data_IF_869698963729
#
_entry.id   IF_869698963729
#
_cell.length_a   1.000
_cell.length_b   1.000
_cell.length_c   1.000
_cell.angle_alpha   90.00
_cell.angle_beta   90.00
_cell.angle_gamma   90.00
#
_symmetry.space_group_name_H-M   'P 1'
#
loop_
_entity.id
_entity.type
_entity.pdbx_description
1 polymer ?
#
# COMPACT_ATOMS: atom_id res chain seq x y z
N UNK A 1 34.48 13.02 -12.07
CA UNK A 1 33.70 13.66 -11.00
C UNK A 1 33.36 12.72 -9.90
N UNK A 2 33.66 12.74 -8.91
CA UNK A 2 33.46 12.13 -7.95
C UNK A 2 31.89 12.54 -7.37
N UNK A 3 31.06 12.18 -7.63
CA UNK A 3 29.71 12.93 -7.77
C UNK A 3 29.38 12.68 -5.71
N UNK A 4 29.03 13.59 -5.32
CA UNK A 4 28.62 13.64 -3.74
C UNK A 4 27.57 12.19 -3.92
N UNK A 5 27.81 11.98 -3.00
CA UNK A 5 26.45 10.94 -2.73
C UNK A 5 25.64 11.52 -2.02
N UNK A 6 24.03 11.17 -2.92
CA UNK A 6 22.68 11.61 -2.28
C UNK A 6 22.35 11.30 -0.64
N UNK A 7 21.66 12.06 -0.28
CA UNK A 7 21.56 11.89 1.17
C UNK A 7 19.59 12.18 0.59
N UNK A 8 19.23 11.41 1.22
CA UNK A 8 17.39 11.23 1.13
C UNK A 8 16.54 11.22 2.65
N UNK A 9 15.88 12.01 2.53
CA UNK A 9 14.90 11.49 3.61
C UNK A 9 13.37 11.19 3.21
N UNK A 10 12.99 9.75 3.74
CA UNK A 10 11.60 9.37 3.20
C UNK A 10 10.51 9.27 4.24
N UNK A 11 9.50 9.51 3.98
CA UNK A 11 8.39 9.50 4.94
C UNK A 11 7.25 8.24 4.39
N UNK A 12 7.34 7.15 4.97
CA UNK A 12 6.30 6.13 4.26
C UNK A 12 5.39 5.68 5.54
N UNK A 13 3.86 5.82 5.78
CA UNK A 13 3.39 6.29 7.01
C UNK A 13 2.71 4.64 6.95
N UNK A 14 2.07 3.89 6.24
CA UNK A 14 1.75 2.50 5.66
C UNK A 14 2.09 1.30 5.13
N UNK A 15 1.79 0.37 5.51
CA UNK A 15 2.43 -1.00 4.51
C UNK A 15 2.55 -1.15 3.37
N UNK A 16 1.55 -0.22 2.83
CA UNK A 16 1.53 -0.30 0.91
C UNK A 16 2.82 1.33 0.78
N UNK A 17 2.32 2.29 1.24
CA UNK A 17 4.09 2.94 1.52
C UNK A 17 4.82 2.37 1.47
N UNK A 18 5.51 1.90 2.66
CA UNK A 18 6.83 1.11 2.71
C UNK A 18 7.01 -0.14 2.15
N UNK A 19 6.08 -0.18 1.11
CA UNK A 19 6.73 -1.71 -0.14
C UNK A 19 7.01 -0.50 -1.19
N UNK A 20 6.25 0.27 -1.17
CA UNK A 20 6.47 1.39 -2.66
C UNK A 20 7.67 1.96 -2.44
N UNK A 21 7.84 2.58 -0.98
CA UNK A 21 9.50 3.16 -1.04
C UNK A 21 10.67 2.46 -0.77
N UNK A 22 10.25 1.09 -0.69
CA UNK A 22 11.37 0.18 -0.95
C UNK A 22 11.35 -0.44 -2.61
N UNK A 23 10.43 -0.42 -3.07
CA UNK A 23 11.08 -0.60 -4.33
C UNK A 23 11.71 0.36 -4.97
N UNK A 24 11.31 1.50 -4.51
CA UNK A 24 11.79 2.70 -4.88
C UNK A 24 13.32 3.17 -4.71
N UNK A 25 13.65 2.77 -3.03
CA UNK A 25 14.99 2.39 -2.66
C UNK A 25 15.93 1.43 -3.21
N UNK A 26 15.32 0.25 -3.80
CA UNK A 26 16.22 -0.65 -4.75
C UNK A 26 16.78 0.09 -5.91
N UNK A 27 15.86 0.80 -6.41
CA UNK A 27 16.38 1.06 -7.79
C UNK A 27 17.07 2.02 -7.60
N UNK A 28 16.82 3.53 -6.47
CA UNK A 28 18.04 4.13 -6.10
C UNK A 28 19.01 4.01 -6.16
N UNK A 29 19.19 2.54 -5.08
CA UNK A 29 20.55 1.91 -4.55
C UNK A 29 21.28 1.46 -5.89
N UNK A 30 20.57 0.89 -6.37
CA UNK A 30 21.42 0.00 -7.86
C UNK A 30 22.03 1.64 -8.78
N UNK A 31 21.26 2.32 -8.57
CA UNK A 31 21.98 3.97 -9.47
C UNK A 31 23.12 4.53 -8.66
N UNK A 32 23.01 4.69 -7.31
CA UNK A 32 24.29 5.09 -6.40
C UNK A 32 23.83 4.00 -5.26
N UNK A 33 25.03 2.96 -4.95
CA UNK A 33 25.50 2.10 -4.06
C UNK A 33 25.65 2.81 -2.62
N UNK A 34 26.34 4.20 -3.02
CA UNK A 34 26.44 4.66 -1.20
C UNK A 34 25.26 5.64 -0.56
N UNK A 35 24.04 5.86 -1.34
CA UNK A 35 22.57 6.14 -1.09
C UNK A 35 22.84 6.33 1.03
N UNK A 36 22.48 7.69 0.96
CA UNK A 36 22.28 7.19 2.46
C UNK A 36 20.44 7.77 2.36
N UNK A 37 19.62 6.91 3.45
CA UNK A 37 18.26 7.26 2.86
C UNK A 37 17.84 6.84 4.64
N UNK A 38 17.14 8.04 5.36
CA UNK A 38 16.43 7.94 6.36
C UNK A 38 15.35 8.31 6.78
N UNK A 39 14.93 8.50 7.85
CA UNK A 39 13.31 8.93 8.26
C UNK A 39 12.14 8.20 8.64
N UNK A 40 10.56 7.94 8.04
CA UNK A 40 9.99 6.93 8.71
C UNK A 40 10.04 6.06 7.61
N UNK A 41 9.86 4.63 8.20
CA UNK A 41 9.62 3.54 7.48
C UNK A 41 9.12 2.27 8.06
N UNK A 42 9.17 1.43 7.52
CA UNK A 42 8.86 0.05 8.24
C UNK A 42 9.39 -0.81 7.85
N UNK A 43 9.53 -1.92 8.08
CA UNK A 43 10.29 -3.53 7.29
C UNK A 43 10.91 -3.56 6.16
N UNK A 44 9.99 -3.09 5.08
CA UNK A 44 10.08 -2.94 3.33
C UNK A 44 11.54 -2.15 3.22
N UNK A 45 11.07 -0.72 3.97
CA UNK A 45 12.33 -0.22 3.92
C UNK A 45 13.71 -0.47 4.40
N UNK A 46 13.90 -1.03 5.66
CA UNK A 46 14.57 -1.67 6.85
C UNK A 46 15.63 -2.79 5.96
N UNK A 47 14.76 -3.63 5.22
CA UNK A 47 15.60 -4.82 5.13
C UNK A 47 16.42 -4.19 3.80
N UNK A 48 16.32 -2.69 2.99
CA UNK A 48 16.89 -2.07 2.17
C UNK A 48 17.91 -1.21 3.19
N UNK A 49 18.53 -1.35 4.08
CA UNK A 49 19.20 -0.76 4.66
C UNK A 49 19.10 1.10 4.59
N UNK A 50 17.39 1.30 5.01
CA UNK A 50 16.77 2.55 5.64
C UNK A 50 17.16 2.83 6.71
N UNK A 51 17.44 3.62 7.34
CA UNK A 51 17.96 4.22 8.56
C UNK A 51 16.18 4.97 8.84
N UNK A 52 15.53 3.77 9.54
CA UNK A 52 14.22 4.24 10.19
C UNK A 52 14.14 4.75 11.89
N UNK A 53 13.95 6.29 12.02
CA UNK A 53 14.58 7.27 12.88
C UNK A 53 12.76 7.00 13.98
N UNK A 54 11.73 6.33 13.03
CA UNK A 54 10.13 6.04 13.94
C UNK A 54 10.08 5.06 12.81
N UNK A 55 9.31 4.35 13.66
CA UNK A 55 8.44 3.39 12.77
C UNK A 55 7.20 3.91 11.71
N UNK A 56 7.07 3.13 11.04
CA UNK A 56 5.29 3.32 10.21
C UNK A 56 4.65 3.29 10.92
N UNK A 57 4.60 2.36 11.98
CA UNK A 57 3.57 1.78 12.38
C UNK A 57 2.84 3.27 13.64
N UNK A 58 3.68 3.90 13.74
CA UNK A 58 3.39 5.50 14.41
C UNK A 58 2.46 5.97 13.96
N UNK A 59 2.19 6.28 12.55
CA UNK A 59 1.65 6.94 11.39
C UNK A 59 0.34 6.30 10.91
N UNK A 60 0.32 4.71 10.97
CA UNK A 60 -0.89 3.86 10.74
C UNK A 60 -1.96 3.69 11.37
N UNK A 61 -2.53 5.28 11.63
CA UNK A 61 -3.94 5.19 12.57
C UNK A 61 -5.03 5.53 11.07
N UNK A 62 -6.11 5.00 11.24
CA UNK A 62 -7.06 5.17 10.28
C UNK A 62 -8.79 5.31 11.29
N UNK A 63 -9.36 6.32 11.04
CA UNK A 63 -10.65 6.56 11.50
C UNK A 63 -10.82 7.69 12.63
N UNK A 64 -11.43 8.63 12.10
CA UNK A 64 -11.80 9.69 13.20
C UNK A 64 -11.30 9.12 14.72
N UNK A 65 -12.09 8.30 15.03
CA UNK A 65 -11.97 7.97 16.62
C UNK A 65 -10.68 6.94 16.95
N UNK A 66 -9.67 6.63 16.46
CA UNK A 66 -8.54 6.10 16.47
C UNK A 66 -7.52 7.39 16.43
N UNK A 67 -7.21 8.22 15.57
CA UNK A 67 -6.76 9.36 15.36
C UNK A 67 -6.49 10.49 16.44
N UNK A 68 -7.99 10.82 16.67
CA UNK A 68 -8.12 12.06 17.99
C UNK A 68 -7.24 11.89 19.01
N UNK A 69 -6.91 10.21 19.74
CA UNK A 69 -6.13 10.24 21.07
C UNK A 69 -4.61 10.40 20.70
N UNK A 70 -4.30 10.06 19.04
CA UNK A 70 -2.66 9.79 18.86
C UNK A 70 -2.42 11.40 18.28
N UNK A 71 -3.39 12.12 17.74
CA UNK A 71 -2.82 13.40 17.14
C UNK A 71 -2.12 14.22 18.09
N UNK A 72 -1.68 14.15 18.85
CA UNK A 72 -0.46 15.10 19.56
C UNK A 72 0.48 14.65 19.64
N UNK A 73 0.95 13.30 19.60
CA UNK A 73 2.19 12.41 19.16
C UNK A 73 2.36 12.46 17.86
N UNK A 74 1.44 12.15 16.98
CA UNK A 74 1.57 12.78 15.36
C UNK A 74 2.20 14.05 15.22
N UNK A 75 1.83 14.86 16.06
CA UNK A 75 2.33 16.29 16.05
C UNK A 75 3.50 16.78 16.19
N UNK A 76 3.44 15.69 17.22
CA UNK A 76 5.06 15.53 18.25
C UNK A 76 6.04 15.01 17.50
N UNK A 77 5.79 13.91 16.40
CA UNK A 77 6.66 13.17 15.72
C UNK A 77 7.11 14.25 14.46
N UNK A 78 6.07 15.08 13.82
CA UNK A 78 6.15 15.82 12.63
C UNK A 78 7.07 16.74 12.89
N UNK A 79 6.47 17.59 14.15
CA UNK A 79 7.80 18.75 14.44
C UNK A 79 9.00 18.03 14.58
N UNK A 80 9.66 17.02 15.53
CA UNK A 80 10.65 16.59 15.56
C UNK A 80 11.28 16.51 14.37
N UNK A 81 10.74 15.78 13.72
CA UNK A 81 11.13 14.82 12.11
C UNK A 81 11.68 16.48 11.21
N UNK A 82 10.66 17.53 11.10
CA UNK A 82 10.81 18.72 10.33
C UNK A 82 12.28 19.27 11.34
N UNK A 83 12.48 19.28 12.66
CA UNK A 83 13.47 20.00 13.02
C UNK A 83 14.81 19.48 12.56
N UNK A 84 14.68 18.39 12.28
CA UNK A 84 15.86 17.69 12.25
C UNK A 84 16.58 17.26 10.77
N UNK A 85 14.78 17.20 10.11
CA UNK A 85 15.69 17.40 8.52
C UNK A 85 15.89 18.86 8.19
N UNK A 86 15.76 19.87 8.85
CA UNK A 86 15.84 21.10 8.64
C UNK A 86 17.31 21.16 8.95
N UNK A 87 17.74 20.90 10.20
CA UNK A 87 19.35 20.62 10.41
C UNK A 87 20.16 19.85 9.77
N UNK A 88 19.82 18.62 9.11
CA UNK A 88 20.25 17.93 8.21
C UNK A 88 20.43 18.36 7.06
N UNK A 89 19.45 18.82 6.48
CA UNK A 89 19.46 19.26 5.20
C UNK A 89 19.86 18.42 4.30
N UNK A 90 18.70 17.29 3.78
CA UNK A 90 18.60 16.43 2.97
C UNK A 90 19.03 16.87 1.56
N UNK A 91 19.42 16.48 0.30
CA UNK A 91 19.15 16.78 -0.79
C UNK A 91 18.20 16.53 -1.43
N UNK A 92 16.91 15.87 -0.82
CA UNK A 92 15.70 15.14 -1.37
C UNK A 92 14.80 14.91 -0.23
N UNK A 93 13.65 15.44 -0.08
CA UNK A 93 12.52 15.26 0.55
C UNK A 93 11.78 14.50 0.56
N UNK A 94 11.40 12.92 0.33
CA UNK A 94 10.17 11.89 -0.04
C UNK A 94 9.11 12.10 0.82
N UNK A 95 8.20 12.45 0.07
CA UNK A 95 6.53 11.99 1.17
C UNK A 95 6.21 10.85 0.04
N UNK A 96 6.02 9.60 0.72
CA UNK A 96 5.21 8.68 0.23
C UNK A 96 3.54 8.61 0.71
N UNK A 97 2.64 8.41 -0.48
CA UNK A 97 1.51 8.58 0.37
C UNK A 97 1.25 9.40 1.97
N UNK A 98 0.09 8.89 2.40
CA UNK A 98 -0.07 9.57 3.71
C UNK A 98 -0.31 11.06 3.70
N UNK A 99 -0.75 11.70 2.63
CA UNK A 99 -0.86 13.21 2.44
C UNK A 99 -1.19 14.00 4.05
N UNK A 100 -2.25 13.69 5.00
CA UNK A 100 -2.56 14.64 5.95
C UNK A 100 -1.07 15.06 6.84
N UNK A 101 -0.39 13.96 6.61
CA UNK A 101 0.51 13.78 7.52
C UNK A 101 2.13 15.01 6.82
N UNK A 102 2.02 14.08 5.70
CA UNK A 102 3.77 14.61 4.44
C UNK A 102 3.05 16.06 3.96
N UNK A 103 2.20 16.23 3.72
CA UNK A 103 1.95 17.84 2.85
C UNK A 103 1.87 19.11 3.84
N UNK A 104 2.69 19.09 5.06
CA UNK A 104 2.36 19.79 5.70
C UNK A 104 4.23 20.04 6.09
N UNK A 105 4.77 18.73 6.08
CA UNK A 105 6.34 18.76 6.86
C UNK A 105 6.77 19.37 5.24
N UNK A 106 5.96 18.89 3.79
CA UNK A 106 6.47 18.82 2.92
C UNK A 106 6.83 20.48 2.59
N UNK A 107 5.53 21.03 2.41
CA UNK A 107 5.52 22.77 2.46
C UNK A 107 6.81 23.15 3.60
N UNK A 108 6.71 22.81 4.22
CA UNK A 108 7.85 23.70 5.59
C UNK A 108 9.36 23.41 5.28
N UNK A 109 9.35 22.40 4.81
CA UNK A 109 11.18 21.87 4.29
C UNK A 109 11.31 22.77 3.28
N UNK A 110 9.99 22.77 1.94
CA UNK A 110 10.66 23.39 0.71
C UNK A 110 10.11 25.04 0.79
N UNK A 111 9.86 25.31 1.93
CA UNK A 111 9.94 27.23 2.07
C UNK A 111 11.53 26.93 2.95
N UNK A 112 11.78 25.61 3.24
CA UNK A 112 13.32 26.36 4.14
C UNK A 112 14.42 25.57 3.17
N UNK A 113 13.83 25.80 1.63
CA UNK A 113 14.66 25.50 0.46
C UNK A 113 15.32 23.72 0.50
N UNK A 114 14.70 23.25 0.77
CA UNK A 114 14.77 21.43 0.64
C UNK A 114 13.74 21.11 -0.10
N UNK A 115 14.38 20.23 -1.45
CA UNK A 115 13.48 19.92 -2.50
C UNK A 115 12.65 18.77 -2.27
N UNK A 116 11.37 19.06 -2.89
CA UNK A 116 10.60 17.90 -1.98
C UNK A 116 9.68 17.10 -3.33
N UNK A 117 9.34 15.97 -2.83
CA UNK A 117 8.46 15.20 -3.68
C UNK A 117 7.78 14.34 -3.24
N UNK A 118 6.50 14.38 -3.89
CA UNK A 118 5.37 13.29 -3.32
C UNK A 118 5.38 12.26 -4.33
N UNK A 119 5.41 10.95 -3.85
CA UNK A 119 5.43 9.73 -4.46
C UNK A 119 4.18 9.16 -3.96
N UNK A 120 2.88 8.77 -5.20
CA UNK A 120 1.24 8.18 -5.23
C UNK A 120 0.99 9.41 -4.98
N UNK A 121 0.40 9.89 -6.53
CA UNK A 121 -0.96 11.06 -6.41
C UNK A 121 -2.41 10.60 -5.60
N UNK A 122 -2.48 11.57 -4.59
CA UNK A 122 -3.80 11.61 -3.95
C UNK A 122 -5.10 12.03 -4.56
N UNK A 123 -6.05 10.55 -4.54
CA UNK A 123 -7.14 11.19 -5.67
C UNK A 123 -7.94 12.08 -4.97
N UNK A 124 -7.31 13.21 -4.39
CA UNK A 124 -8.29 14.53 -4.40
C UNK A 124 -8.83 14.94 -5.55
N UNK A 125 -8.13 14.64 -6.82
CA UNK A 125 -8.51 15.25 -7.95
C UNK A 125 -9.85 14.49 -8.26
N UNK A 126 -10.71 13.36 -7.63
CA UNK A 126 -11.96 12.89 -7.68
C UNK A 126 -13.04 13.42 -6.88
N UNK A 127 -12.83 13.97 -5.92
CA UNK A 127 -13.69 14.55 -4.94
C UNK A 127 -13.37 15.82 -3.58
N UNK A 128 -12.16 15.99 -4.00
CA UNK A 128 -12.01 17.23 -3.38
C UNK A 128 -10.49 18.00 -3.85
N UNK A 129 -10.78 18.69 -5.09
CA UNK A 129 -10.36 19.52 -5.77
C UNK A 129 -9.61 20.54 -5.04
N UNK A 130 -9.69 20.95 -4.03
CA UNK A 130 -9.22 22.27 -3.19
C UNK A 130 -8.48 22.05 -2.53
N UNK A 131 -8.09 20.42 -2.28
CA UNK A 131 -6.37 19.64 -1.94
C UNK A 131 -5.66 20.00 -2.75
N UNK A 132 -5.67 20.12 -4.26
CA UNK A 132 -4.82 20.18 -4.78
C UNK A 132 -3.99 21.67 -4.65
N UNK A 133 -4.53 22.57 -3.87
CA UNK A 133 -3.55 23.39 -3.83
C UNK A 133 -2.81 23.30 -2.71
N UNK A 134 -3.08 22.41 -1.68
CA UNK A 134 -2.21 21.99 -0.57
C UNK A 134 -0.89 20.78 -1.48
N UNK A 135 -1.40 20.08 -2.03
CA UNK A 135 -0.44 19.51 -2.96
C UNK A 135 0.95 20.09 -3.87
N UNK A 136 0.00 21.44 -4.06
CA UNK A 136 1.25 22.29 -5.22
C UNK A 136 1.75 23.13 -4.04
N UNK A 137 1.71 23.65 -3.03
CA UNK A 137 2.59 24.26 -2.39
C UNK A 137 3.37 23.08 -1.47
N UNK A 138 3.12 22.00 -0.94
CA UNK A 138 3.58 20.59 -0.76
C UNK A 138 5.13 20.40 -1.38
N UNK A 139 4.86 20.11 -2.82
CA UNK A 139 5.65 19.54 -3.58
C UNK A 139 6.39 20.19 -4.54
N UNK A 140 7.41 19.82 -5.17
CA UNK A 140 7.93 20.68 -6.03
C UNK A 140 7.51 19.66 -7.45
N UNK A 141 7.42 18.06 -6.95
CA UNK A 141 7.15 17.08 -8.13
C UNK A 141 6.46 16.35 -7.30
N UNK A 142 5.27 15.46 -8.19
CA UNK A 142 4.34 14.41 -7.77
C UNK A 142 5.16 13.19 -8.84
N UNK A 143 5.53 12.12 -8.14
CA UNK A 143 5.22 10.72 -8.99
C UNK A 143 3.72 9.83 -9.06
N UNK A 144 3.31 10.09 -10.34
CA UNK A 144 1.93 9.33 -10.30
C UNK A 144 2.25 7.71 -10.41
N UNK A 145 1.06 6.84 -10.05
CA UNK A 145 1.34 5.62 -10.15
C UNK A 145 0.47 5.24 -11.77
N UNK A 146 -0.57 6.20 -11.88
CA UNK A 146 -1.35 5.80 -13.00
C UNK A 146 -1.09 6.77 -14.23
N UNK A 147 -1.24 6.68 -15.25
CA UNK A 147 -1.68 7.48 -16.20
C UNK A 147 -1.88 8.50 -17.04
N UNK A 148 -3.32 8.62 -16.41
CA UNK A 148 -3.93 9.77 -16.05
C UNK A 148 -3.86 10.90 -15.43
N UNK A 149 -2.92 10.38 -14.38
CA UNK A 149 -2.66 11.41 -13.04
C UNK A 149 -1.89 12.56 -13.65
N UNK A 150 -0.68 12.75 -14.39
CA UNK A 150 -0.11 13.70 -14.99
C UNK A 150 -0.50 14.99 -15.43
N UNK A 151 -1.79 14.71 -16.38
CA UNK A 151 -2.28 15.46 -16.72
C UNK A 151 -3.32 16.27 -15.75
N UNK A 152 -4.19 15.63 -15.39
CA UNK A 152 -4.92 16.05 -13.92
C UNK A 152 -4.46 17.05 -13.26
N UNK A 153 -3.02 16.85 -12.72
CA UNK A 153 -1.81 17.60 -12.37
C UNK A 153 -1.82 18.56 -12.89
N UNK A 154 -1.49 18.66 -14.30
CA UNK A 154 -1.21 19.59 -15.00
C UNK A 154 -1.79 21.06 -15.44
N UNK A 155 -3.10 20.42 -15.60
CA UNK A 155 -4.61 21.45 -14.93
C UNK A 155 -4.23 22.10 -13.77
N UNK A 156 -4.06 22.05 -12.91
CA UNK A 156 -3.65 22.35 -11.49
C UNK A 156 -2.46 22.98 -11.42
N UNK A 157 -1.11 23.28 -12.07
CA UNK A 157 -0.32 23.83 -12.50
C UNK A 157 0.70 22.83 -11.41
N UNK A 158 0.61 21.85 -11.41
CA UNK A 158 1.49 21.08 -10.35
C UNK A 158 2.31 19.95 -11.44
N UNK A 159 3.79 19.73 -11.30
CA UNK A 159 4.75 19.28 -12.23
C UNK A 159 4.85 18.02 -11.23
N UNK A 160 4.50 16.97 -12.31
CA UNK A 160 4.12 15.52 -11.83
C UNK A 160 4.58 14.95 -13.11
N UNK A 161 4.95 13.21 -13.06
CA UNK A 161 5.54 12.07 -13.92
C UNK A 161 4.95 11.01 -13.38
N UNK A 162 4.42 10.36 -14.66
CA UNK A 162 4.29 9.07 -15.04
C UNK A 162 5.25 7.89 -14.43
N UNK A 163 5.26 7.37 -13.57
CA UNK A 163 6.47 6.05 -13.00
C UNK A 163 5.76 4.69 -13.13
N UNK A 164 4.43 4.56 -12.63
CA UNK A 164 3.93 3.33 -12.86
C UNK A 164 3.93 2.57 -11.87
N UNK A 165 3.20 1.37 -11.61
CA UNK A 165 3.26 0.80 -10.49
C UNK A 165 4.13 -0.31 -10.06
N UNK A 166 4.82 -0.75 -9.14
CA UNK A 166 5.92 -1.48 -8.81
C UNK A 166 5.44 -2.79 -9.06
N UNK A 167 4.13 -3.14 -8.50
CA UNK A 167 3.32 -4.21 -8.77
C UNK A 167 3.56 -4.74 -10.07
N UNK A 168 2.96 -3.75 -11.13
CA UNK A 168 3.23 -4.14 -12.91
C UNK A 168 4.34 -4.88 -13.22
N UNK A 169 5.95 -5.10 -12.70
CA UNK A 169 6.59 -5.30 -12.47
C UNK A 169 7.03 -6.65 -12.12
N UNK A 170 6.25 -6.61 -10.89
CA UNK A 170 6.50 -7.88 -10.27
C UNK A 170 5.40 -9.19 -10.71
N UNK A 171 3.86 -9.03 -10.66
CA UNK A 171 3.03 -9.42 -11.19
C UNK A 171 3.09 -9.77 -12.71
N UNK A 172 3.53 -11.02 -13.44
CA UNK A 172 3.34 -11.51 -14.35
C UNK A 172 2.13 -11.16 -15.07
N UNK A 173 2.41 -10.34 -16.60
CA UNK A 173 1.43 -10.43 -17.42
C UNK A 173 0.95 -11.12 -17.75
N UNK A 174 0.71 -12.59 -18.06
CA UNK A 174 0.36 -13.96 -18.23
C UNK A 174 0.36 -14.65 -16.74
N UNK A 175 -0.34 -14.36 -15.64
CA UNK A 175 -0.37 -15.50 -14.27
C UNK A 175 -0.77 -16.47 -14.52
N UNK A 176 0.21 -17.84 -14.12
CA UNK A 176 0.04 -19.48 -14.42
C UNK A 176 -0.85 -19.80 -13.30
N UNK A 177 -2.15 -19.67 -13.43
CA UNK A 177 -3.46 -20.20 -12.69
C UNK A 177 -3.23 -21.88 -12.52
N UNK A 178 -2.51 -22.41 -13.52
CA UNK A 178 -2.76 -24.33 -13.30
C UNK A 178 -1.19 -24.62 -11.70
N UNK A 179 0.01 -23.83 -12.44
CA UNK A 179 0.56 -23.56 -11.35
C UNK A 179 0.29 -23.55 -9.83
N UNK A 180 -0.33 -21.90 -9.78
CA UNK A 180 -0.78 -21.36 -8.24
C UNK A 180 -1.62 -22.46 -7.97
N UNK A 181 -2.82 -23.12 -8.77
CA UNK A 181 -3.75 -24.22 -8.10
C UNK A 181 -3.38 -25.39 -7.88
N UNK A 182 -1.69 -25.69 -8.25
CA UNK A 182 -1.49 -26.91 -8.23
C UNK A 182 -0.67 -26.55 -6.22
N UNK A 183 0.15 -25.35 -6.63
CA UNK A 183 1.06 -24.74 -4.68
C UNK A 183 -0.18 -25.07 -4.13
N UNK A 184 -1.30 -24.26 -4.16
CA UNK A 184 -2.30 -24.26 -3.22
C UNK A 184 -3.28 -25.44 -2.81
N UNK A 185 -2.98 -26.44 -3.96
CA UNK A 185 -3.74 -27.78 -3.70
C UNK A 185 -5.49 -27.67 -4.13
N UNK A 186 -5.51 -26.86 -5.01
CA UNK A 186 -6.88 -26.71 -5.36
C UNK A 186 -7.04 -27.65 -6.77
N UNK A 187 -8.62 -28.12 -6.62
CA UNK A 187 -8.81 -29.35 -7.40
C UNK A 187 -8.80 -28.54 -9.21
N UNK A 188 -8.32 -28.87 -10.13
CA UNK A 188 -8.14 -28.89 -11.32
C UNK A 188 -9.92 -28.70 -11.67
N UNK A 189 -10.44 -27.58 -12.51
CA UNK A 189 -11.70 -27.59 -13.31
C UNK A 189 -12.70 -26.83 -12.39
N UNK A 190 -12.26 -26.84 -10.71
CA UNK A 190 -13.46 -26.67 -10.25
C UNK A 190 -13.43 -25.15 -10.11
N UNK A 191 -14.57 -24.08 -9.63
CA UNK A 191 -14.61 -22.96 -10.02
C UNK A 191 -13.85 -22.19 -8.57
N UNK A 192 -13.04 -21.12 -8.72
CA UNK A 192 -12.29 -20.70 -7.72
C UNK A 192 -12.70 -19.67 -7.06
N UNK A 193 -12.87 -18.98 -5.60
CA UNK A 193 -13.27 -17.24 -5.54
C UNK A 193 -12.27 -17.09 -4.62
N UNK A 194 -11.76 -16.14 -4.46
CA UNK A 194 -10.91 -15.60 -3.73
C UNK A 194 -11.49 -14.71 -2.55
N UNK A 195 -11.51 -14.60 -1.21
CA UNK A 195 -11.98 -13.80 -0.10
C UNK A 195 -11.12 -12.98 0.38
N UNK A 196 -10.90 -11.47 -0.18
CA UNK A 196 -10.28 -10.57 0.69
C UNK A 196 -10.93 -9.55 1.20
N UNK A 197 -11.24 -9.89 2.51
CA UNK A 197 -12.32 -8.60 3.81
C UNK A 197 -11.45 -8.01 3.92
N UNK A 198 -10.10 -8.09 3.80
CA UNK A 198 -9.07 -6.95 4.24
C UNK A 198 -7.79 -7.45 5.28
N UNK A 199 -7.58 -6.59 5.43
CA UNK A 199 -5.98 -6.61 6.37
C UNK A 199 -6.02 -6.23 7.80
N UNK A 200 -7.05 -5.49 8.05
CA UNK A 200 -7.46 -4.68 9.26
C UNK A 200 -8.46 -5.30 10.05
N UNK A 201 -8.21 -5.10 11.40
CA UNK A 201 -9.14 -6.03 11.90
C UNK A 201 -10.26 -5.10 12.02
N UNK A 202 -10.99 -3.63 12.01
CA UNK A 202 -11.89 -3.46 11.90
C UNK A 202 -12.73 -3.57 10.42
N UNK A 203 -12.04 -4.28 9.10
CA UNK A 203 -12.27 -4.21 8.11
C UNK A 203 -13.13 -6.02 8.38
N UNK A 204 -12.47 -6.90 8.38
CA UNK A 204 -12.31 -8.28 8.76
C UNK A 204 -13.76 -8.61 9.76
N UNK A 205 -13.58 -8.00 10.96
CA UNK A 205 -14.80 -7.35 12.08
C UNK A 205 -16.56 -7.18 10.92
N UNK A 206 -15.84 -6.08 9.64
CA UNK A 206 -17.27 -5.48 9.19
C UNK A 206 -17.63 -6.36 8.24
N UNK A 207 -16.41 -6.94 7.25
CA UNK A 207 -16.88 -7.18 5.99
C UNK A 207 -16.91 -8.90 6.31
N UNK A 208 -16.11 -9.75 6.89
CA UNK A 208 -15.44 -11.10 6.93
C UNK A 208 -16.99 -11.73 7.10
N UNK A 209 -18.23 -11.84 7.81
CA UNK A 209 -19.29 -12.26 8.27
C UNK A 209 -19.88 -12.20 6.76
N UNK A 210 -20.19 -10.60 6.53
CA UNK A 210 -20.85 -10.79 4.89
C UNK A 210 -20.29 -11.60 3.72
N UNK A 211 -18.95 -11.64 3.68
CA UNK A 211 -18.19 -12.57 2.49
C UNK A 211 -18.53 -13.83 2.80
N UNK A 212 -18.37 -14.78 4.06
CA UNK A 212 -18.03 -16.02 4.27
C UNK A 212 -19.77 -16.26 4.12
N UNK A 213 -20.83 -15.37 3.87
CA UNK A 213 -21.73 -15.90 3.92
C UNK A 213 -22.61 -15.81 2.26
N UNK A 214 -21.65 -15.01 2.07
CA UNK A 214 -21.79 -15.08 0.12
C UNK A 214 -21.12 -16.03 -0.62
N UNK A 215 -20.28 -16.15 0.04
CA UNK A 215 -19.38 -17.70 -0.19
C UNK A 215 -20.13 -18.98 0.06
N UNK A 216 -21.14 -18.80 1.29
CA UNK A 216 -22.01 -20.32 1.41
C UNK A 216 -23.17 -20.47 0.47
N UNK A 217 -23.97 -19.03 0.15
CA UNK A 217 -24.67 -18.78 -0.83
C UNK A 217 -24.66 -19.42 -2.31
N UNK A 218 -23.35 -19.09 -2.26
CA UNK A 218 -22.45 -19.40 -3.85
C UNK A 218 -22.19 -20.51 -4.12
N UNK A 219 -22.35 -21.77 -2.61
CA UNK A 219 -21.71 -23.06 -2.31
C UNK A 219 -22.90 -23.75 -2.60
N UNK A 220 -24.33 -23.01 -2.32
CA UNK A 220 -25.61 -23.92 -2.21
C UNK A 220 -26.20 -23.65 -3.58
N UNK A 221 -25.54 -22.46 -4.65
CA UNK A 221 -26.11 -22.46 -5.80
C UNK A 221 -25.34 -23.61 -6.93
N UNK A 222 -23.86 -23.52 -6.32
CA UNK A 222 -22.74 -24.38 -7.09
C UNK A 222 -21.95 -24.79 -6.20
N UNK A 223 -22.32 -26.35 -5.64
CA UNK A 223 -21.65 -26.75 -5.10
C UNK A 223 -20.26 -27.47 -5.19
N UNK A 224 -18.88 -27.73 -6.82
CA UNK A 224 -17.84 -27.46 -6.43
C UNK A 224 -17.22 -26.67 -6.20
N UNK A 225 -17.74 -25.15 -6.01
CA UNK A 225 -16.89 -23.78 -5.93
C UNK A 225 -16.10 -24.23 -4.56
N UNK A 226 -14.81 -23.47 -4.85
CA UNK A 226 -13.70 -23.68 -3.73
C UNK A 226 -13.49 -22.11 -3.25
N UNK A 227 -13.00 -21.77 -2.21
CA UNK A 227 -13.10 -21.14 -1.62
C UNK A 227 -11.53 -20.86 -0.93
N UNK A 228 -10.68 -19.54 -1.37
CA UNK A 228 -9.39 -19.17 -0.28
C UNK A 228 -9.65 -18.05 0.09
N UNK A 229 -8.59 -17.92 1.50
CA UNK A 229 -8.64 -16.59 2.32
C UNK A 229 -7.25 -16.55 2.08
N UNK A 230 -6.63 -15.83 1.74
CA UNK A 230 -5.55 -15.25 1.95
C UNK A 230 -5.41 -13.92 3.38
N UNK A 231 -4.81 -14.65 4.28
CA UNK A 231 -4.73 -13.24 5.70
C UNK A 231 -3.46 -13.31 6.10
N UNK A 232 -3.09 -12.12 6.67
CA UNK A 232 -1.94 -11.69 7.42
C UNK A 232 -2.06 -12.40 8.55
N UNK A 233 -0.86 -12.38 9.33
CA UNK A 233 -0.86 -13.13 10.47
C UNK A 233 -1.69 -13.04 11.41
N UNK A 234 -1.71 -11.30 11.74
CA UNK A 234 -2.22 -11.12 12.78
C UNK A 234 -3.84 -11.17 12.69
N UNK A 235 -4.44 -11.50 11.49
CA UNK A 235 -5.64 -11.83 11.18
C UNK A 235 -6.28 -13.03 11.31
N UNK A 236 -5.26 -13.98 11.13
CA UNK A 236 -5.26 -15.84 11.25
C UNK A 236 -6.43 -16.18 12.10
N UNK A 237 -5.99 -16.04 13.30
CA UNK A 237 -7.76 -16.29 13.90
C UNK A 237 -8.24 -15.95 14.39
N UNK A 238 -8.65 -14.28 13.80
CA UNK A 238 -9.92 -13.93 13.41
C UNK A 238 -10.82 -14.92 12.38
N UNK A 239 -10.06 -14.97 11.04
CA UNK A 239 -10.49 -15.50 9.87
C UNK A 239 -10.62 -17.01 10.34
N UNK A 240 -10.01 -17.65 10.33
CA UNK A 240 -10.26 -18.68 11.10
C UNK A 240 -11.84 -19.16 12.22
N UNK A 241 -11.88 -18.32 13.07
CA UNK A 241 -13.13 -18.46 13.33
C UNK A 241 -14.34 -18.06 12.51
N UNK A 242 -13.92 -16.89 11.92
CA UNK A 242 -15.05 -17.04 10.74
C UNK A 242 -15.27 -17.92 9.52
N UNK A 243 -14.33 -18.41 9.16
CA UNK A 243 -14.28 -19.96 8.71
C UNK A 243 -14.99 -20.82 8.93
N UNK A 244 -14.67 -20.97 10.17
CA UNK A 244 -15.59 -22.22 11.16
C UNK A 244 -16.54 -21.87 11.28
N UNK A 245 -17.04 -20.94 11.43
CA UNK A 245 -18.59 -20.55 12.14
C UNK A 245 -19.51 -20.97 10.28
N UNK A 246 -18.60 -20.45 9.41
CA UNK A 246 -19.83 -20.28 7.94
C UNK A 246 -20.41 -21.53 7.37
N UNK A 247 -20.12 -22.75 7.52
CA UNK A 247 -20.24 -24.06 6.99
C UNK A 247 -19.93 -24.52 5.76
N UNK A 248 -19.34 -23.38 5.39
CA UNK A 248 -18.03 -24.40 4.11
C UNK A 248 -17.18 -25.72 4.22
N UNK A 249 -16.96 -25.88 5.52
CA UNK A 249 -15.97 -27.25 5.48
C UNK A 249 -15.32 -26.97 4.92
N UNK A 250 -14.77 -28.55 4.01
CA UNK A 250 -13.17 -28.19 3.28
C UNK A 250 -13.07 -27.52 2.27
N UNK A 251 -14.53 -26.64 1.52
CA UNK A 251 -14.28 -26.23 0.28
C UNK A 251 -13.84 -24.84 0.27
N UNK A 252 -13.36 -24.15 1.73
CA UNK A 252 -13.11 -23.10 2.47
C UNK A 252 -11.26 -23.74 2.62
N UNK A 253 -10.91 -22.47 2.45
CA UNK A 253 -9.40 -22.48 2.69
C UNK A 253 -8.54 -21.36 2.90
N UNK A 254 -8.17 -21.00 4.48
CA UNK A 254 -7.49 -19.96 4.86
C UNK A 254 -5.70 -20.02 4.79
N UNK A 255 -5.39 -19.39 3.77
CA UNK A 255 -4.52 -18.96 3.85
C UNK A 255 -3.61 -18.12 4.50
N UNK A 256 -2.38 -18.62 5.04
CA UNK A 256 -1.48 -17.75 6.14
C UNK A 256 -0.40 -16.91 4.90
N UNK A 257 -1.25 -15.66 4.70
CA UNK A 257 -0.16 -14.64 3.83
C UNK A 257 -1.09 -15.18 2.39
N UNK A 258 0.27 -15.34 1.23
CA UNK A 258 -0.12 -16.04 -0.07
C UNK A 258 -1.07 -15.41 -1.08
N UNK A 259 -1.21 -14.12 -0.61
CA UNK A 259 -2.37 -13.11 -1.52
C UNK A 259 -2.12 -13.47 -3.79
N UNK A 260 -0.88 -13.57 -3.84
CA UNK A 260 -0.30 -13.37 -5.15
C UNK A 260 -0.56 -14.40 -5.75
N UNK A 261 -0.08 -15.88 -4.74
CA UNK A 261 -0.84 -17.39 -5.55
C UNK A 261 -2.47 -17.44 -5.63
N UNK A 262 -3.11 -16.62 -4.68
CA UNK A 262 -4.50 -16.78 -4.18
C UNK A 262 -5.13 -16.28 -5.71
N UNK A 263 -4.64 -14.76 -5.64
CA UNK A 263 -5.06 -14.25 -6.48
C UNK A 263 -4.95 -14.89 -8.86
N UNK A 264 -3.50 -15.45 -8.29
CA UNK A 264 -3.33 -16.17 -9.71
C UNK A 264 -4.08 -17.09 -9.98
N UNK A 265 -4.74 -18.29 -8.72
CA UNK A 265 -5.68 -19.45 -8.71
C UNK A 265 -7.15 -18.98 -8.57
N UNK A 266 -7.50 -17.89 -8.33
CA UNK A 266 -9.20 -17.81 -8.17
C UNK A 266 -9.60 -17.53 -9.79
N UNK A 267 -10.63 -17.79 -9.94
CA UNK A 267 -11.35 -17.16 -11.03
C UNK A 267 -11.94 -15.62 -10.97
N UNK A 268 -12.77 -15.57 -9.87
CA UNK A 268 -13.45 -14.44 -9.31
C UNK A 268 -12.77 -14.51 -7.65
N UNK A 269 -12.46 -12.18 -7.69
CA UNK A 269 -12.70 -12.53 -6.16
C UNK A 269 -14.27 -10.96 -5.48
N UNK A 270 -13.68 -11.83 -4.42
CA UNK A 270 -14.73 -11.08 -3.34
C UNK A 270 -13.81 -10.30 -2.74
N UNK A 271 -13.65 -8.75 -2.47
CA UNK A 271 -12.74 -8.34 -2.36
C UNK A 271 -13.44 -6.75 -1.74
N UNK A 272 -12.36 -5.88 -0.56
CA UNK A 272 -13.10 -5.01 0.23
C UNK A 272 -12.12 -3.94 -0.45
N UNK A 273 -12.38 -2.79 -0.96
CA UNK A 273 -11.69 -1.97 -1.04
C UNK A 273 -10.22 -1.55 -0.94
N UNK A 274 -9.35 -1.40 -1.91
CA UNK A 274 -8.18 -1.02 -1.12
C UNK A 274 -6.75 -1.48 -2.24
N UNK A 275 -5.34 -1.58 -1.68
CA UNK A 275 -4.35 -1.95 -2.70
C UNK A 275 -4.82 -3.13 -3.29
N UNK A 276 -5.70 -3.86 -2.48
CA UNK A 276 -5.36 -5.26 -3.03
C UNK A 276 -6.42 -5.35 -4.41
N UNK A 277 -7.24 -4.75 -4.62
CA UNK A 277 -7.75 -4.27 -5.83
C UNK A 277 -7.05 -3.98 -7.00
N UNK A 278 -5.93 -3.36 -6.98
CA UNK A 278 -4.78 -3.31 -8.10
C UNK A 278 -4.09 -3.99 -8.14
N UNK A 279 -4.50 -5.31 -7.29
CA UNK A 279 -3.37 -6.55 -7.25
C UNK A 279 -4.44 -7.45 -8.19
N UNK A 280 -5.33 -7.50 -7.51
CA UNK A 280 -6.47 -8.45 -8.31
C UNK A 280 -6.47 -8.24 -9.91
N UNK A 281 -6.68 -6.76 -10.34
CA UNK A 281 -6.54 -5.78 -11.72
C UNK A 281 -5.81 -6.49 -12.46
N UNK A 282 -4.42 -6.76 -11.82
CA UNK A 282 -3.07 -6.93 -12.51
C UNK A 282 -2.95 -8.73 -12.70
N UNK A 283 -3.38 -9.19 -11.79
CA UNK A 283 -3.86 -10.85 -12.28
C UNK A 283 -4.62 -11.11 -13.10
N UNK A 284 -5.70 -9.76 -13.99
CA UNK A 284 -6.45 -10.02 -14.86
C UNK A 284 -8.19 -10.54 -13.61
N UNK A 285 -8.48 -10.47 -12.63
CA UNK A 285 -9.25 -10.89 -12.09
C UNK A 285 -10.22 -10.26 -11.31
N UNK A 286 -11.42 -10.53 -11.92
CA UNK A 286 -12.72 -9.94 -11.65
C UNK A 286 -13.09 -10.16 -10.31
#
# INVERSE_FOLDING_TARGET
MAGTTPSLALVAGEASGDLLAGHLLDALKARWPGLRAAGIGGAEMAARGFDAWWPAEKLSVRGYLEVLPRLPELLRIRRQLAERLLAERPDLFIGVDAPDFNFDLEARLKAAGIRTLHFVSPSFWAWRPEKLLKLKAAADHVLCLFPFEPALLADAGIAASYVGHPLASVIPLQPDRAAARRVLGLADGAPVVALLPGSRAAEVQHLGFRFFRAAALVQQAQAATQFIVPTVPERLPQVRALAAASGLGARLRVLHGQSHAALAACDVTLIASGTATLEAALFKRP
#
